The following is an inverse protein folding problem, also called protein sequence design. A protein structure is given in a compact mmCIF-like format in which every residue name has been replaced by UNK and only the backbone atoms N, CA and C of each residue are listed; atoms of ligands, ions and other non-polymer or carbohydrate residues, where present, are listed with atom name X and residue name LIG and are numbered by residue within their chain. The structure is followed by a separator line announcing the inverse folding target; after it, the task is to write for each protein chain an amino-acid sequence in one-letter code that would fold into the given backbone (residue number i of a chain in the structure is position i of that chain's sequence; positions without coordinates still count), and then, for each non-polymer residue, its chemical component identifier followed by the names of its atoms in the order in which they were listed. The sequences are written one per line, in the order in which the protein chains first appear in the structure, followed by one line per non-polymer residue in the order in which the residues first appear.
data_IF_384263701682
#
_entry.id   IF_384263701682
#
_cell.length_a   1.000
_cell.length_b   1.000
_cell.length_c   1.000
_cell.angle_alpha   90.00
_cell.angle_beta   90.00
_cell.angle_gamma   90.00
#
_symmetry.space_group_name_H-M   'P 1'
#
loop_
_entity.id
_entity.type
_entity.pdbx_description
1 polymer ?
#
# COMPACT_ATOMS: atom_id res chain seq x y z
N UNK A 1 38.28 -14.85 14.88
CA UNK A 1 36.92 -14.81 15.36
C UNK A 1 35.83 -15.40 14.60
N UNK A 2 35.43 -16.56 15.13
CA UNK A 2 33.98 -17.09 14.40
C UNK A 2 32.95 -16.43 14.26
N UNK A 3 32.64 -16.40 12.49
CA UNK A 3 31.60 -15.39 12.33
C UNK A 3 30.09 -16.56 11.77
N UNK A 4 29.69 -17.31 12.23
CA UNK A 4 29.06 -18.19 11.67
C UNK A 4 28.00 -17.73 12.50
N UNK A 5 27.72 -17.39 13.87
CA UNK A 5 26.38 -17.51 14.62
C UNK A 5 26.06 -15.71 14.29
N UNK A 6 26.65 -15.00 13.57
CA UNK A 6 26.48 -13.51 13.18
C UNK A 6 25.88 -13.53 12.07
N UNK A 7 26.74 -15.20 11.22
CA UNK A 7 25.55 -15.02 9.96
C UNK A 7 24.61 -15.80 9.88
N UNK A 8 24.07 -17.13 10.66
CA UNK A 8 23.19 -17.10 11.19
C UNK A 8 22.02 -16.53 11.48
N UNK A 9 22.63 -15.44 12.21
CA UNK A 9 21.29 -15.17 12.91
C UNK A 9 20.97 -13.73 11.78
N UNK A 10 21.68 -13.35 11.22
CA UNK A 10 21.37 -11.34 9.84
C UNK A 10 20.48 -12.94 8.92
N UNK A 11 20.55 -14.17 8.66
CA UNK A 11 20.06 -15.36 7.56
C UNK A 11 18.59 -15.54 7.61
N UNK A 12 18.27 -15.62 9.35
CA UNK A 12 17.23 -15.89 9.86
C UNK A 12 17.00 -14.54 10.03
N UNK A 13 16.93 -13.32 10.79
CA UNK A 13 16.37 -11.96 10.60
C UNK A 13 15.65 -11.61 9.12
N UNK A 14 16.58 -11.80 7.82
CA UNK A 14 16.17 -11.71 6.32
C UNK A 14 15.10 -12.75 5.97
N UNK A 15 15.12 -14.03 6.37
CA UNK A 15 14.00 -15.27 6.24
C UNK A 15 12.90 -14.54 6.72
N UNK A 16 12.59 -13.95 8.20
CA UNK A 16 11.58 -13.59 8.22
C UNK A 16 10.93 -12.16 8.03
N UNK A 17 11.68 -11.44 7.81
CA UNK A 17 11.42 -9.98 7.06
C UNK A 17 10.48 -10.57 5.66
N UNK A 18 11.44 -11.43 5.33
CA UNK A 18 10.64 -12.00 3.68
C UNK A 18 9.34 -12.59 3.79
N UNK A 19 8.98 -13.53 5.14
CA UNK A 19 8.00 -14.09 5.21
C UNK A 19 6.82 -12.93 5.84
N UNK A 20 7.31 -12.21 6.24
CA UNK A 20 6.53 -10.76 6.57
C UNK A 20 5.72 -9.84 5.45
N UNK A 21 7.12 -9.60 4.51
CA UNK A 21 6.89 -9.27 3.03
C UNK A 21 5.68 -10.09 2.33
N UNK A 22 5.49 -11.23 1.85
CA UNK A 22 4.52 -11.64 1.21
C UNK A 22 3.54 -12.27 2.31
N UNK A 23 3.24 -12.14 3.44
CA UNK A 23 2.35 -11.69 4.18
C UNK A 23 1.19 -10.79 4.07
N UNK A 24 2.70 -9.60 4.11
CA UNK A 24 1.39 -8.12 4.08
C UNK A 24 1.17 -8.11 2.22
N UNK A 25 1.92 -8.76 1.26
CA UNK A 25 1.97 -8.56 -0.47
C UNK A 25 0.19 -9.98 -0.39
N UNK A 26 0.00 -10.93 0.12
CA UNK A 26 -1.37 -11.40 0.03
C UNK A 26 -2.59 -10.71 0.97
N UNK A 27 -2.07 -10.41 1.88
CA UNK A 27 -2.95 -9.22 2.79
C UNK A 27 -3.64 -8.26 1.59
N UNK A 28 -3.01 -7.90 1.26
CA UNK A 28 -3.00 -6.80 -0.07
C UNK A 28 -4.14 -7.24 -1.18
N UNK A 29 -3.50 -7.92 -1.47
CA UNK A 29 -4.35 -9.06 -2.75
C UNK A 29 -5.37 -9.55 -2.20
N UNK A 30 -6.06 -9.84 -0.96
CA UNK A 30 -7.54 -10.50 -0.57
C UNK A 30 -8.76 -8.60 0.36
N UNK A 31 -7.04 -7.27 0.42
CA UNK A 31 -7.79 -6.48 0.46
C UNK A 31 -8.62 -5.86 -0.79
N UNK A 32 -7.93 -5.98 -1.77
CA UNK A 32 -8.31 -5.93 -3.04
C UNK A 32 -9.37 -6.69 -3.93
N UNK A 33 -9.53 -7.90 -3.86
CA UNK A 33 -10.15 -8.62 -4.40
C UNK A 33 -11.74 -8.54 -3.73
N UNK A 34 -11.59 -8.30 -1.83
CA UNK A 34 -12.54 -7.50 -1.20
C UNK A 34 -13.03 -6.52 -1.55
N UNK A 35 -12.41 -5.64 -2.30
CA UNK A 35 -12.91 -4.26 -2.72
C UNK A 35 -13.51 -4.60 -3.73
N UNK A 36 -13.07 -5.10 -4.71
CA UNK A 36 -13.83 -5.37 -5.45
C UNK A 36 -15.37 -6.06 -5.36
N UNK A 37 -15.22 -7.20 -4.82
CA UNK A 37 -16.78 -8.06 -4.32
C UNK A 37 -17.70 -6.55 -3.84
N UNK A 38 -17.22 -5.68 -2.61
CA UNK A 38 -17.98 -4.82 -2.77
C UNK A 38 -18.39 -3.95 -3.94
N UNK A 39 -17.88 -3.41 -4.39
CA UNK A 39 -18.05 -2.55 -5.64
C UNK A 39 -19.09 -3.42 -6.61
N UNK A 40 -19.23 -4.34 -7.04
CA UNK A 40 -20.34 -5.05 -7.46
C UNK A 40 -21.39 -5.10 -6.46
N UNK A 41 -21.44 -5.19 -5.27
CA UNK A 41 -22.37 -4.80 -4.80
C UNK A 41 -23.17 -3.12 -4.41
N UNK A 42 -22.31 -2.23 -5.02
CA UNK A 42 -22.46 -0.70 -4.69
C UNK A 42 -22.13 -0.19 -3.21
N UNK A 43 -21.57 -1.12 -2.48
CA UNK A 43 -20.79 -0.95 -1.23
C UNK A 43 -19.73 0.41 -1.40
N UNK A 44 -19.98 0.86 -1.82
CA UNK A 44 -18.39 2.30 -2.57
C UNK A 44 -17.68 2.45 -1.21
N UNK A 45 -18.57 3.11 -0.42
CA UNK A 45 -17.13 3.41 0.80
C UNK A 45 -16.89 2.20 1.42
N UNK A 46 -17.14 0.91 1.56
CA UNK A 46 -16.40 -0.32 1.88
C UNK A 46 -15.24 -0.72 0.84
N UNK A 47 -15.55 -0.17 -0.48
CA UNK A 47 -14.78 -0.71 -1.47
C UNK A 47 -13.72 0.02 -1.48
N UNK A 48 -14.23 1.53 -1.35
CA UNK A 48 -12.67 2.11 -1.07
C UNK A 48 -12.03 2.06 -0.16
N UNK A 49 -12.25 1.82 1.12
CA UNK A 49 -11.76 1.75 2.19
C UNK A 49 -10.73 0.19 1.98
N UNK A 50 -11.24 -0.55 1.21
CA UNK A 50 -10.47 -2.02 0.92
C UNK A 50 -9.48 -1.77 0.28
N UNK A 51 -9.33 -1.02 -0.89
CA UNK A 51 -8.76 -0.29 -1.62
C UNK A 51 -7.35 0.52 -1.06
N UNK A 52 -7.92 1.55 -0.82
CA UNK A 52 -6.96 2.58 1.01
C UNK A 52 -6.14 1.62 1.12
N UNK A 53 -6.39 -0.02 1.74
CA UNK A 53 -5.57 -0.43 2.86
C UNK A 53 -5.32 -1.40 2.14
N UNK A 54 -5.28 -2.04 0.87
CA UNK A 54 -4.63 -2.82 -0.10
C UNK A 54 -3.08 -2.19 -0.65
N UNK A 55 -3.26 -0.47 -0.82
CA UNK A 55 -2.33 0.46 -1.53
C UNK A 55 -1.72 0.61 -0.67
N UNK A 56 -1.70 1.04 0.97
CA UNK A 56 -0.93 0.79 2.02
C UNK A 56 -0.27 -0.47 2.01
N UNK A 57 -0.78 -1.58 2.50
CA UNK A 57 0.03 -3.01 2.28
C UNK A 57 0.77 -3.16 1.25
N UNK A 58 0.66 -2.68 0.43
CA UNK A 58 1.56 -2.93 -1.08
C UNK A 58 3.05 -1.98 -0.64
N UNK A 59 2.75 -0.73 -0.15
CA UNK A 59 3.90 0.37 -0.18
C UNK A 59 4.75 -0.38 1.27
N UNK A 60 4.07 -0.91 1.97
CA UNK A 60 4.56 -1.42 3.47
C UNK A 60 5.86 -2.42 3.36
N UNK A 61 4.53 -3.59 2.13
CA UNK A 61 5.80 -4.37 2.07
C UNK A 61 7.17 -4.35 1.42
N UNK A 62 6.72 -3.73 0.27
CA UNK A 62 8.05 -3.00 -0.65
C UNK A 62 9.16 -1.79 0.30
N UNK A 63 8.35 -0.89 0.99
CA UNK A 63 9.19 -0.27 2.29
C UNK A 63 9.95 -1.49 3.39
N UNK A 64 9.44 -2.46 3.98
CA UNK A 64 10.29 -3.88 4.60
C UNK A 64 11.32 -4.49 3.63
N UNK A 65 10.56 -4.78 2.41
CA UNK A 65 11.94 -5.18 1.30
C UNK A 65 13.04 -4.36 0.94
N UNK A 66 12.68 -3.58 1.06
CA UNK A 66 13.82 -2.54 0.79
C UNK A 66 14.91 -1.91 1.86
N UNK A 67 14.29 -1.45 2.61
CA UNK A 67 15.07 -0.66 4.03
C UNK A 67 14.78 -1.54 5.20
N UNK A 68 13.86 -2.63 5.14
CA UNK A 68 13.66 -3.33 6.19
C UNK A 68 12.88 -2.99 7.53
N UNK A 69 12.53 -2.05 7.06
CA UNK A 69 11.44 -1.42 8.12
C UNK A 69 10.20 -0.59 7.31
N UNK A 70 9.19 0.08 8.06
CA UNK A 70 8.28 0.99 7.33
C UNK A 70 8.03 1.90 8.77
N UNK A 71 7.43 3.18 8.16
CA UNK A 71 6.67 4.34 8.90
C UNK A 71 5.61 4.02 9.82
N UNK A 72 4.98 3.67 11.04
CA UNK A 72 3.92 3.27 11.83
C UNK A 72 3.03 4.27 11.56
N UNK A 73 2.69 4.71 9.96
CA UNK A 73 0.67 5.58 9.57
C UNK A 73 0.60 4.67 8.48
N UNK A 74 -0.88 5.42 8.45
CA UNK A 74 -1.26 5.29 7.27
C UNK A 74 -1.57 6.38 6.33
N UNK A 75 -1.01 6.93 6.03
CA UNK A 75 -0.70 7.93 5.29
C UNK A 75 -0.15 7.55 3.75
N UNK A 76 -1.05 7.12 2.87
CA UNK A 76 -0.38 6.80 2.04
C UNK A 76 0.87 7.73 0.97
N UNK A 77 0.27 9.08 0.98
CA UNK A 77 1.40 9.68 0.37
C UNK A 77 2.76 9.57 0.98
N UNK A 78 2.57 9.60 2.60
CA UNK A 78 4.15 9.97 3.10
C UNK A 78 4.70 8.65 2.76
N UNK A 79 3.66 7.29 2.81
CA UNK A 79 4.54 6.28 2.74
C UNK A 79 5.22 5.75 1.09
N UNK A 80 4.61 6.40 0.56
CA UNK A 80 5.12 6.53 -1.15
C UNK A 80 6.99 7.14 -0.74
N UNK A 81 6.54 8.60 -0.16
CA UNK A 81 7.45 9.49 -0.50
C UNK A 81 8.58 9.18 0.38
N UNK A 82 8.64 8.70 1.48
CA UNK A 82 9.72 7.62 2.42
C UNK A 82 10.00 6.30 0.97
N UNK A 83 9.10 5.72 0.91
CA UNK A 83 9.28 4.28 -0.41
C UNK A 83 10.35 5.61 -1.46
N UNK A 84 10.33 6.41 -2.22
CA UNK A 84 11.52 6.77 -3.01
C UNK A 84 12.68 7.38 -2.35
N UNK A 85 12.98 7.39 -0.76
CA UNK A 85 14.01 7.49 -0.15
C UNK A 85 15.09 6.60 -0.43
N UNK A 86 14.47 5.24 -0.63
CA UNK A 86 15.31 4.17 -1.15
C UNK A 86 15.07 3.39 -2.21
N UNK A 87 13.97 3.57 -3.10
CA UNK A 87 13.52 2.78 -4.38
C UNK A 87 13.19 3.75 -5.24
N UNK A 88 13.77 3.58 -6.17
CA UNK A 88 12.84 4.09 -7.50
C UNK A 88 12.61 5.42 -7.77
N UNK A 89 13.49 6.37 -6.65
CA UNK A 89 13.02 7.67 -6.57
C UNK A 89 12.36 8.80 -7.58
N UNK A 90 12.70 8.77 -8.51
CA UNK A 90 12.07 9.11 -9.98
C UNK A 90 11.11 8.97 -10.29
N UNK A 91 10.85 7.56 -10.74
CA UNK A 91 9.85 6.82 -10.75
C UNK A 91 8.57 7.19 -9.67
N UNK A 92 8.63 7.09 -8.36
CA UNK A 92 7.63 7.36 -6.90
C UNK A 92 7.56 8.63 -7.35
N UNK A 93 8.38 9.79 -7.76
CA UNK A 93 8.35 11.28 -8.06
C UNK A 93 7.34 11.21 -8.77
N UNK A 94 7.36 10.59 -10.11
CA UNK A 94 6.86 10.92 -11.09
C UNK A 94 5.33 10.22 -10.58
N UNK A 95 5.11 9.23 -10.11
CA UNK A 95 4.02 8.72 -10.28
C UNK A 95 3.58 9.29 -8.90
N UNK A 96 3.66 9.82 -7.93
CA UNK A 96 3.07 10.63 -7.14
C UNK A 96 2.70 12.33 -7.58
N UNK A 97 3.13 12.75 -8.64
CA UNK A 97 2.78 13.99 -9.14
C UNK A 97 1.79 13.50 -10.19
N UNK A 98 1.62 12.58 -10.48
CA UNK A 98 0.72 12.46 -12.09
C UNK A 98 -0.32 11.99 -11.20
N UNK A 99 -0.61 11.20 -10.05
CA UNK A 99 -1.40 11.06 -9.33
C UNK A 99 -1.96 11.74 -8.53
N UNK A 100 -1.56 12.41 -7.56
CA UNK A 100 -1.42 13.27 -6.36
C UNK A 100 -3.24 13.61 -6.10
N UNK A 101 -4.31 14.11 -6.85
CA UNK A 101 -5.26 14.32 -6.74
C UNK A 101 -5.86 12.86 -6.33
N UNK A 102 -6.03 11.74 -7.24
CA UNK A 102 -6.45 10.50 -6.79
C UNK A 102 -5.83 10.02 -5.41
N UNK A 103 -4.72 10.28 -5.31
CA UNK A 103 -4.33 9.56 -3.96
C UNK A 103 -4.69 10.46 -2.49
N UNK A 104 -4.77 11.94 -2.63
CA UNK A 104 -5.09 12.70 -2.00
C UNK A 104 -6.60 12.36 -1.55
N UNK A 105 -7.74 12.19 -2.69
CA UNK A 105 -9.11 11.36 -2.27
C UNK A 105 -8.78 10.56 -1.42
N UNK A 106 -8.32 8.89 -2.05
CA UNK A 106 -7.91 7.88 -1.32
C UNK A 106 -7.81 7.79 0.20
N UNK A 107 -6.60 9.04 0.30
CA UNK A 107 -5.95 9.61 1.85
C UNK A 107 -7.38 9.83 3.00
N UNK A 108 -8.03 10.94 2.37
CA UNK A 108 -9.31 11.81 2.81
C UNK A 108 -10.44 10.46 3.14
N UNK A 109 -10.39 9.29 2.45
CA UNK A 109 -11.84 8.56 2.60
C UNK A 109 -10.91 7.83 4.03
N UNK A 110 -9.68 7.25 4.12
CA UNK A 110 -9.43 6.70 5.78
C UNK A 110 -9.80 7.85 6.66
N UNK A 111 -10.09 8.83 6.57
CA UNK A 111 -10.19 9.55 7.46
C UNK A 111 -12.03 9.63 7.68
N UNK A 112 -12.63 9.71 6.26
CA UNK A 112 -13.99 10.10 6.21
C UNK A 112 -14.75 8.92 6.01
N UNK A 113 -14.92 8.11 5.72
CA UNK A 113 -15.04 6.66 5.70
C UNK A 113 -15.80 6.10 7.11
N UNK A 114 -15.34 6.47 7.81
CA UNK A 114 -14.95 5.96 9.58
C UNK A 114 -15.96 6.82 10.74
N UNK A 115 -15.79 8.06 9.91
CA UNK A 115 -16.58 9.49 11.10
C UNK A 115 -17.24 10.34 9.98
N UNK A 116 -17.80 10.41 9.13
CA UNK A 116 -18.11 10.90 8.34
C UNK A 116 -19.22 10.51 7.43
N UNK A 117 -20.51 11.06 6.93
CA UNK A 117 -21.88 10.65 6.20
C UNK A 117 -21.32 11.36 4.93
N UNK A 118 -20.53 10.86 4.49
CA UNK A 118 -19.99 11.26 2.73
C UNK A 118 -20.73 10.21 2.09
N UNK A 119 -20.92 10.70 0.95
CA UNK A 119 -21.91 10.14 0.02
C UNK A 119 -20.39 9.51 -0.95
N UNK A 120 -20.55 8.22 -1.64
CA UNK A 120 -19.32 8.09 -2.21
C UNK A 120 -19.90 7.35 -3.60
N UNK A 121 -19.24 7.52 -4.83
CA UNK A 121 -19.74 7.07 -6.06
C UNK A 121 -19.27 6.12 -6.82
N UNK A 122 -19.85 5.45 -7.80
CA UNK A 122 -18.86 4.43 -8.97
C UNK A 122 -17.74 5.13 -9.17
N UNK A 123 -17.50 5.94 -9.68
CA UNK A 123 -16.40 6.79 -10.26
C UNK A 123 -15.37 7.15 -9.11
N UNK A 124 -15.64 7.06 -8.29
CA UNK A 124 -14.55 7.12 -7.16
C UNK A 124 -13.92 5.66 -6.96
N UNK A 125 -14.63 4.67 -6.80
CA UNK A 125 -13.79 3.48 -6.92
C UNK A 125 -13.89 3.34 -8.15
N UNK A 126 -13.85 3.47 -9.13
CA UNK A 126 -13.33 3.24 -10.45
C UNK A 126 -11.69 4.01 -10.64
N UNK A 127 -11.93 5.03 -9.74
CA UNK A 127 -10.42 5.84 -9.64
C UNK A 127 -9.42 5.41 -8.59
N UNK A 128 -9.70 4.89 -7.59
CA UNK A 128 -9.29 4.05 -6.86
C UNK A 128 -8.17 2.41 -7.37
N UNK A 129 -9.58 1.95 -7.95
CA UNK A 129 -9.23 0.61 -9.08
C UNK A 129 -7.96 0.78 -9.81
N UNK A 130 -8.19 1.74 -10.66
CA UNK A 130 -7.11 2.29 -11.77
C UNK A 130 -5.74 3.13 -10.98
N UNK A 131 -5.73 3.34 -9.84
CA UNK A 131 -4.48 4.06 -8.83
C UNK A 131 -3.61 2.50 -8.40
N UNK A 132 -4.97 1.65 -7.63
CA UNK A 132 -3.98 0.27 -7.34
C UNK A 132 -2.98 -0.18 -8.34
N UNK A 133 -3.80 -0.14 -9.19
CA UNK A 133 -3.32 -1.09 -10.74
C UNK A 133 -2.09 -0.35 -10.94
N UNK A 134 -1.91 1.12 -11.15
CA UNK A 134 -0.87 2.15 -11.56
C UNK A 134 -0.01 1.83 -10.46
N UNK A 135 -0.28 1.50 -9.09
CA UNK A 135 0.72 1.65 -8.11
C UNK A 135 1.40 0.22 -8.08
N UNK A 136 1.11 -1.46 -8.35
CA UNK A 136 1.29 -1.98 -8.09
C UNK A 136 2.11 -2.36 -9.46
N UNK A 137 1.63 -2.06 -10.87
CA UNK A 137 2.66 -1.72 -11.73
C UNK A 137 3.86 -1.29 -11.02
N UNK A 138 4.17 -0.07 -10.53
CA UNK A 138 4.94 0.77 -10.44
C UNK A 138 5.92 0.62 -9.00
N UNK A 139 5.85 -0.82 -8.49
CA UNK A 139 6.52 -0.98 -7.48
C UNK A 139 6.99 -2.78 -8.06
N UNK A 140 7.20 -3.22 -8.54
CA UNK A 140 7.37 -4.26 -9.57
C UNK A 140 8.52 -3.95 -10.24
#
# INVERSE_FOLDING_TARGET
MDLTPYFIFQNTIRFMAMDDVEFFIDKAKRFFETALYNYKREEYDIALFNIEQACQLLVKAKLLEVSGEFPKTHNLIFLLRELGKYHKKKEIERFLKENITGLSRLVDIYITSRYMVREFYKEDVDLAINLFKKLEKSLR
#
